data_IF_295360605404
#
_entry.id   IF_295360605404
#
_cell.length_a   1.000
_cell.length_b   1.000
_cell.length_c   1.000
_cell.angle_alpha   90.00
_cell.angle_beta   90.00
_cell.angle_gamma   90.00
#
_symmetry.space_group_name_H-M   'P 1'
#
loop_
_entity.id
_entity.type
_entity.pdbx_description
1 polymer ?
#
# COMPACT_ATOMS: atom_id res chain seq x y z
N UNK A 1 -1.98 -6.62 -24.42
CA UNK A 1 -2.48 -7.76 -23.99
C UNK A 1 -1.85 -8.23 -23.03
N UNK A 2 -1.53 -7.49 -21.72
CA UNK A 2 -0.27 -7.93 -21.02
C UNK A 2 -1.06 -8.05 -19.51
N UNK A 3 -2.00 -7.06 -19.30
CA UNK A 3 -2.70 -6.85 -17.89
C UNK A 3 -3.17 -8.37 -17.26
N UNK A 4 -3.72 -9.46 -18.01
CA UNK A 4 -3.82 -10.72 -17.81
C UNK A 4 -2.30 -11.43 -17.30
N UNK A 5 -1.28 -11.65 -17.64
CA UNK A 5 -0.01 -12.18 -17.04
C UNK A 5 0.42 -11.21 -15.79
N UNK A 6 0.40 -10.04 -15.92
CA UNK A 6 0.77 -9.07 -14.64
C UNK A 6 -0.49 -9.92 -13.72
N UNK A 7 -1.45 -10.06 -13.53
CA UNK A 7 -1.87 -10.27 -12.51
C UNK A 7 -1.48 -11.75 -12.17
N UNK A 8 -1.18 -13.01 -13.07
CA UNK A 8 -1.37 -14.06 -12.74
C UNK A 8 -0.09 -14.58 -11.94
N UNK A 9 0.89 -13.53 -12.51
CA UNK A 9 2.15 -13.59 -12.14
C UNK A 9 2.52 -13.29 -10.58
N UNK A 10 1.48 -12.20 -10.29
CA UNK A 10 1.34 -11.71 -9.20
C UNK A 10 0.53 -12.81 -8.04
N UNK A 11 -0.29 -13.27 -8.54
CA UNK A 11 -1.12 -14.15 -7.91
C UNK A 11 -0.23 -15.51 -7.55
N UNK A 12 0.60 -15.97 -8.37
CA UNK A 12 1.57 -17.33 -8.31
C UNK A 12 2.42 -16.56 -7.19
N UNK A 13 3.12 -15.23 -7.20
CA UNK A 13 4.00 -14.72 -6.28
C UNK A 13 3.24 -14.27 -5.06
N UNK A 14 2.24 -14.00 -4.81
CA UNK A 14 1.18 -14.03 -3.79
C UNK A 14 1.68 -15.48 -2.98
N UNK A 15 1.26 -16.40 -3.77
CA UNK A 15 1.12 -18.15 -3.23
C UNK A 15 2.46 -18.80 -2.81
N UNK A 16 3.56 -18.31 -3.62
CA UNK A 16 4.88 -18.29 -3.36
C UNK A 16 5.40 -18.38 -2.00
N UNK A 17 4.91 -16.68 -1.58
CA UNK A 17 5.46 -16.12 -0.40
C UNK A 17 4.38 -16.25 0.78
N UNK A 18 3.44 -16.94 0.51
CA UNK A 18 2.31 -17.42 1.72
C UNK A 18 3.65 -18.78 2.54
N UNK A 19 3.45 -19.46 1.39
CA UNK A 19 4.19 -20.77 1.26
C UNK A 19 5.93 -20.54 1.87
N UNK A 20 6.53 -19.68 1.91
CA UNK A 20 8.17 -19.35 2.15
C UNK A 20 7.36 -18.68 3.63
N UNK A 21 6.10 -18.09 4.01
CA UNK A 21 6.15 -17.62 5.58
C UNK A 21 6.26 -18.79 6.15
N UNK A 22 5.12 -19.75 5.79
CA UNK A 22 4.68 -20.21 6.79
C UNK A 22 5.66 -21.84 6.65
N UNK A 23 6.87 -22.08 6.09
CA UNK A 23 7.98 -22.72 6.15
C UNK A 23 8.92 -21.93 7.01
N UNK A 24 8.73 -21.20 7.20
CA UNK A 24 9.99 -20.05 8.17
C UNK A 24 11.34 -19.70 7.44
N UNK A 25 10.79 -19.70 6.10
CA UNK A 25 11.51 -19.64 4.97
C UNK A 25 11.99 -18.19 4.57
N UNK A 26 11.02 -17.30 4.82
CA UNK A 26 11.23 -16.04 4.10
C UNK A 26 11.90 -14.77 4.63
N UNK A 27 12.48 -14.74 3.72
CA UNK A 27 13.73 -13.52 4.23
C UNK A 27 13.01 -12.17 4.22
N UNK A 28 13.15 -11.34 4.99
CA UNK A 28 13.67 -9.89 4.82
C UNK A 28 14.59 -9.15 4.07
N UNK A 29 14.21 -9.02 2.86
CA UNK A 29 15.40 -8.13 2.46
C UNK A 29 15.63 -6.75 3.31
N UNK A 30 17.22 -6.15 2.79
CA UNK A 30 17.83 -5.16 4.19
C UNK A 30 18.04 -4.16 3.00
N UNK A 31 17.56 -3.34 2.72
CA UNK A 31 18.08 -2.18 2.14
C UNK A 31 17.55 -1.15 2.66
N UNK A 32 18.27 0.07 2.43
CA UNK A 32 17.87 1.58 2.32
C UNK A 32 16.51 1.59 1.59
N UNK A 33 15.88 2.21 1.42
CA UNK A 33 14.43 3.09 0.92
C UNK A 33 13.74 4.09 1.62
N UNK A 34 12.63 5.01 0.49
CA UNK A 34 12.41 6.53 1.01
C UNK A 34 11.19 5.91 1.14
N UNK A 35 10.66 5.78 2.61
CA UNK A 35 9.46 5.47 3.34
C UNK A 35 8.25 6.45 2.61
N UNK A 36 8.52 7.79 2.28
CA UNK A 36 7.24 8.08 1.85
C UNK A 36 7.11 7.66 0.23
N UNK A 37 8.01 7.83 -0.50
CA UNK A 37 7.82 7.20 -2.06
C UNK A 37 7.71 6.07 -1.94
N UNK A 38 7.98 5.13 -1.61
CA UNK A 38 6.80 3.83 -1.08
C UNK A 38 5.53 3.73 -0.54
N UNK A 39 5.12 4.58 0.58
CA UNK A 39 3.53 4.75 0.59
C UNK A 39 3.09 5.51 -0.67
N UNK A 40 3.22 6.47 -0.99
CA UNK A 40 2.86 7.33 -1.69
C UNK A 40 2.48 6.55 -3.43
N UNK A 41 3.46 5.62 -3.96
CA UNK A 41 3.11 4.67 -4.84
C UNK A 41 2.61 3.68 -4.34
N UNK A 42 2.28 3.12 -3.46
CA UNK A 42 1.09 2.40 -3.07
C UNK A 42 -0.31 3.07 -2.77
N UNK A 43 -0.26 3.72 -2.68
CA UNK A 43 -1.29 4.79 -2.28
C UNK A 43 -2.26 4.94 -3.88
N UNK A 44 -1.13 5.73 -4.38
CA UNK A 44 -1.57 6.09 -5.98
C UNK A 44 -2.52 5.06 -6.68
N UNK A 45 -1.73 3.82 -6.46
CA UNK A 45 -2.52 2.26 -7.04
C UNK A 45 -3.81 2.30 -5.95
N UNK A 46 -4.02 2.64 -5.24
CA UNK A 46 -5.88 2.91 -4.17
C UNK A 46 -6.49 3.89 -4.64
N UNK A 47 -6.09 5.03 -4.79
CA UNK A 47 -6.62 6.37 -5.24
C UNK A 47 -7.36 6.19 -6.36
N UNK A 48 -6.67 5.33 -7.66
CA UNK A 48 -7.27 4.86 -8.46
C UNK A 48 -8.72 4.30 -8.51
N UNK A 49 -8.66 3.28 -7.96
CA UNK A 49 -9.63 2.28 -7.56
C UNK A 49 -10.67 3.13 -6.33
N UNK A 50 -9.91 3.78 -5.81
CA UNK A 50 -11.21 4.61 -4.96
C UNK A 50 -11.74 5.79 -5.73
N UNK A 51 -11.62 6.36 -6.31
CA UNK A 51 -11.91 7.48 -7.30
C UNK A 51 -13.22 6.62 -8.18
N UNK A 52 -13.15 5.61 -8.51
CA UNK A 52 -14.06 4.43 -8.82
C UNK A 52 -15.25 4.70 -8.24
N UNK A 53 -14.94 4.70 -6.99
CA UNK A 53 -16.13 4.05 -5.60
C UNK A 53 -16.34 5.60 -4.99
N UNK A 54 -16.07 6.44 -5.56
CA UNK A 54 -15.99 8.22 -4.64
C UNK A 54 -15.76 8.18 -3.34
N UNK A 55 -14.37 7.63 -2.84
CA UNK A 55 -13.72 7.32 -2.00
C UNK A 55 -12.95 8.36 -2.36
N UNK A 56 -12.51 9.20 -0.99
CA UNK A 56 -11.39 10.09 -0.94
C UNK A 56 -10.71 9.33 -0.20
N UNK A 57 -8.84 9.34 -0.44
CA UNK A 57 -8.01 8.72 -0.05
C UNK A 57 -6.92 10.03 0.66
N UNK A 58 -6.85 10.07 2.13
CA UNK A 58 -5.71 10.82 2.60
C UNK A 58 -4.62 10.60 3.24
N UNK A 59 -3.47 11.09 2.55
CA UNK A 59 -1.83 10.35 2.86
C UNK A 59 -1.43 11.66 4.45
N UNK A 60 -1.49 11.49 5.31
CA UNK A 60 -0.73 12.18 6.53
C UNK A 60 0.47 11.51 7.55
N UNK A 61 1.78 12.03 6.86
CA UNK A 61 3.31 11.58 7.63
C UNK A 61 3.34 12.20 8.60
N UNK A 62 3.75 12.21 9.49
CA UNK A 62 4.31 13.05 10.39
C UNK A 62 5.92 13.64 9.92
N UNK A 63 5.39 14.91 10.18
CA UNK A 63 6.99 15.10 10.14
C UNK A 63 8.62 14.75 10.73
N UNK A 64 7.97 13.94 11.97
CA UNK A 64 9.08 13.27 12.80
C UNK A 64 9.60 11.87 12.22
N UNK A 65 8.88 11.56 11.01
CA UNK A 65 8.97 10.11 10.48
C UNK A 65 10.41 10.21 9.59
N UNK A 66 11.56 9.24 10.37
CA UNK A 66 12.36 9.08 9.37
C UNK A 66 12.09 8.49 7.91
N UNK A 67 12.65 9.61 6.70
CA UNK A 67 12.00 9.10 5.18
C UNK A 67 13.10 8.00 5.15
N UNK A 68 14.50 8.11 5.09
CA UNK A 68 15.07 6.45 5.02
C UNK A 68 14.93 5.58 6.07
N UNK A 69 14.68 4.68 5.57
CA UNK A 69 14.58 3.77 6.76
C UNK A 69 15.28 2.36 6.13
N UNK A 70 15.80 1.34 7.17
CA UNK A 70 15.96 -0.02 6.85
C UNK A 70 15.36 -0.90 6.68
N UNK A 71 15.18 -1.49 5.43
CA UNK A 71 13.96 -2.89 5.89
C UNK A 71 14.11 -3.34 4.57
N UNK A 72 12.43 -3.85 4.24
CA UNK A 72 11.99 -4.19 2.82
C UNK A 72 10.81 -3.23 2.29
N UNK A 73 11.70 -2.59 1.47
CA UNK A 73 10.49 -1.38 1.05
C UNK A 73 9.15 -2.28 0.28
N UNK A 74 9.36 -3.23 -0.46
CA UNK A 74 8.99 -3.75 -1.66
C UNK A 74 7.65 -4.71 -1.03
N UNK A 75 7.82 -5.11 0.55
CA UNK A 75 6.68 -5.71 1.28
C UNK A 75 5.80 -4.71 1.89
N UNK A 76 6.57 -3.79 2.06
CA UNK A 76 6.38 -2.60 2.93
C UNK A 76 5.16 -2.16 2.34
N UNK A 77 5.07 -1.86 0.91
CA UNK A 77 4.37 -1.60 -0.26
C UNK A 77 3.02 -2.36 -0.41
N UNK A 78 3.76 -3.80 -0.57
CA UNK A 78 2.50 -4.99 -0.43
C UNK A 78 1.19 -4.93 0.37
N UNK A 79 1.82 -4.51 1.84
CA UNK A 79 1.02 -4.96 3.06
C UNK A 79 0.31 -3.64 3.31
N UNK A 80 0.97 -2.09 2.41
CA UNK A 80 -0.04 -0.84 2.59
C UNK A 80 -1.21 -0.91 1.67
N UNK A 81 -1.26 -1.61 0.60
CA UNK A 81 -1.92 -2.28 -0.52
C UNK A 81 -3.12 -2.65 -0.15
N UNK A 82 -2.48 -3.90 0.65
CA UNK A 82 -3.03 -5.14 1.34
C UNK A 82 -4.21 -5.03 2.04
N UNK A 83 -3.66 -3.80 3.64
CA UNK A 83 -4.15 -2.97 4.17
C UNK A 83 -5.14 -1.92 3.09
N UNK A 84 -6.53 -2.89 3.07
CA UNK A 84 -7.49 -1.38 3.13
C UNK A 84 -7.48 -0.45 4.09
N UNK A 85 -6.53 0.81 3.77
CA UNK A 85 -6.14 1.83 4.68
C UNK A 85 -7.91 2.04 5.33
N UNK A 86 -7.80 2.11 6.57
CA UNK A 86 -9.52 2.68 6.94
C UNK A 86 -9.74 4.13 6.41
N UNK A 87 -10.37 3.94 5.54
CA UNK A 87 -11.10 4.53 4.45
C UNK A 87 -12.59 5.08 5.90
N UNK A 88 -11.52 5.93 6.86
CA UNK A 88 -13.00 7.08 7.49
C UNK A 88 -13.52 7.98 6.13
N UNK A 89 -14.48 7.57 5.85
CA UNK A 89 -15.57 8.01 4.79
C UNK A 89 -15.72 9.45 5.97
N UNK A 90 -15.76 10.69 5.61
CA UNK A 90 -15.61 11.97 6.38
C UNK A 90 -17.55 11.96 5.79
N UNK A 91 -18.35 11.91 6.52
CA UNK A 91 -19.21 11.79 6.47
C UNK A 91 -19.62 13.31 6.90
N UNK A 92 -19.06 14.45 6.91
CA UNK A 92 -18.94 15.85 6.70
C UNK A 92 -19.64 16.60 5.78
N UNK A 93 -20.67 16.35 5.50
CA UNK A 93 -21.79 16.97 5.72
C UNK A 93 -22.36 17.57 6.96
N UNK A 94 -21.98 18.46 7.36
CA UNK A 94 -22.16 19.39 8.71
C UNK A 94 -21.97 20.90 8.32
N UNK A 95 -23.14 21.37 7.25
CA UNK A 95 -23.32 22.70 7.94
C UNK A 95 -22.08 23.50 8.64
N UNK A 96 -21.67 24.63 7.54
CA UNK A 96 -21.57 26.20 7.55
C UNK A 96 -22.14 27.00 6.57
N UNK A 97 -23.33 27.21 6.52
CA UNK A 97 -23.49 28.61 6.60
C UNK A 97 -22.81 29.58 6.22
N UNK A 98 -23.35 29.80 4.56
CA UNK A 98 -23.86 31.51 4.69
C UNK A 98 -24.97 31.28 3.40
#
# INVERSE_FOLDING_TARGET
>A
MDCVATTFLRIINDILDITKIEAGRMALERCTFSLREVIFEALTSLAFGAAAKNLDVFLKIHPAVPDLVVGDGSRLGQVVKNLRLVIVKSSLRLARSH
#
